data_IF_752536291386
#
_entry.id   IF_752536291386
#
_cell.length_a   1.000
_cell.length_b   1.000
_cell.length_c   1.000
_cell.angle_alpha   90.00
_cell.angle_beta   90.00
_cell.angle_gamma   90.00
#
_symmetry.space_group_name_H-M   'P 1'
#
loop_
_entity.id
_entity.type
_entity.pdbx_description
1 polymer ?
#
# COMPACT_ATOMS: atom_id res chain seq x y z
N UNK A 1 39.24 -5.37 8.71
CA UNK A 1 37.89 -4.83 7.87
C UNK A 1 38.58 -3.53 8.34
N UNK A 2 38.76 -2.28 7.88
CA UNK A 2 38.30 -1.23 8.00
C UNK A 2 36.81 -0.93 8.29
N UNK A 3 36.41 -0.84 9.54
CA UNK A 3 35.24 -0.86 10.01
C UNK A 3 34.60 0.52 9.27
N UNK A 4 33.78 0.59 8.21
CA UNK A 4 33.21 1.93 7.51
C UNK A 4 32.13 2.39 7.98
N UNK A 5 31.89 2.54 10.04
CA UNK A 5 30.72 2.59 11.02
C UNK A 5 31.63 2.47 12.56
N UNK A 6 31.87 3.42 12.86
CA UNK A 6 32.17 4.34 14.08
C UNK A 6 30.52 4.07 14.77
N UNK A 7 31.13 3.36 16.24
CA UNK A 7 29.84 3.34 17.38
C UNK A 7 30.44 3.62 18.14
N UNK A 8 28.96 4.83 18.68
CA UNK A 8 29.16 5.65 19.62
C UNK A 8 28.11 5.39 20.79
N UNK A 9 28.27 4.96 22.07
CA UNK A 9 27.35 4.62 22.97
C UNK A 9 26.93 5.78 24.00
N UNK A 10 26.47 6.88 23.81
CA UNK A 10 26.16 8.17 24.15
C UNK A 10 24.56 8.50 24.19
N UNK A 11 24.26 9.10 25.21
CA UNK A 11 22.22 9.56 25.47
C UNK A 11 22.64 11.02 25.24
N UNK A 12 23.67 11.78 25.77
CA UNK A 12 24.04 13.03 25.85
C UNK A 12 23.88 13.94 24.16
N UNK A 13 22.77 15.02 24.19
CA UNK A 13 23.26 15.22 22.83
C UNK A 13 24.16 16.17 22.04
N UNK A 14 24.32 16.85 23.09
CA UNK A 14 26.02 18.10 23.28
C UNK A 14 26.82 16.83 22.73
N UNK A 15 26.96 16.01 23.49
CA UNK A 15 28.43 15.25 23.63
C UNK A 15 28.18 14.75 22.16
N UNK A 16 27.50 14.09 21.52
CA UNK A 16 27.14 13.45 20.25
C UNK A 16 27.50 14.13 18.93
N UNK A 17 27.21 15.31 19.36
CA UNK A 17 26.90 16.31 18.29
C UNK A 17 28.38 17.14 18.00
N UNK A 18 29.52 17.06 18.68
CA UNK A 18 30.36 17.25 19.22
C UNK A 18 31.76 16.18 18.81
N UNK A 19 31.66 14.71 18.84
CA UNK A 19 31.81 13.86 18.54
C UNK A 19 31.99 13.76 17.48
N UNK A 20 30.14 13.79 16.36
CA UNK A 20 30.43 13.88 15.26
C UNK A 20 30.43 15.05 14.38
N UNK A 21 31.06 16.26 14.88
CA UNK A 21 31.90 17.09 14.35
C UNK A 21 33.40 16.77 14.30
N UNK A 22 34.06 16.06 15.53
CA UNK A 22 35.35 15.83 15.09
C UNK A 22 35.60 14.62 14.50
N UNK A 23 34.42 13.72 14.37
CA UNK A 23 34.87 12.81 13.45
C UNK A 23 34.26 12.83 12.04
N UNK A 24 33.84 14.34 12.07
CA UNK A 24 33.62 14.84 10.56
C UNK A 24 32.68 13.81 10.02
N UNK A 25 32.26 13.05 10.56
CA UNK A 25 30.75 11.83 10.12
C UNK A 25 30.15 12.86 8.44
N UNK A 26 29.66 12.33 7.83
CA UNK A 26 28.87 12.33 6.81
C UNK A 26 27.03 11.57 7.18
N UNK A 27 27.27 10.87 7.74
CA UNK A 27 25.91 10.28 7.84
C UNK A 27 26.14 10.38 9.89
N UNK A 28 24.93 10.45 10.40
CA UNK A 28 24.41 10.42 11.39
C UNK A 28 22.94 9.59 11.91
N UNK A 29 23.01 8.22 12.46
CA UNK A 29 22.22 7.40 12.96
C UNK A 29 22.03 7.57 14.26
N UNK A 30 20.68 8.14 14.74
CA UNK A 30 20.05 7.92 16.49
C UNK A 30 19.22 6.58 16.52
N UNK A 31 19.59 5.77 16.82
CA UNK A 31 18.94 4.33 16.91
C UNK A 31 17.96 4.60 18.04
N UNK A 32 17.55 5.50 18.72
CA UNK A 32 16.32 5.67 19.60
C UNK A 32 16.24 7.12 20.15
N UNK A 33 15.55 7.91 19.45
CA UNK A 33 15.13 9.48 19.80
C UNK A 33 14.92 9.60 21.32
N UNK A 34 13.97 9.07 21.82
CA UNK A 34 13.44 8.65 22.98
C UNK A 34 14.34 8.37 24.36
N UNK A 35 15.92 7.79 23.98
CA UNK A 35 16.78 7.40 25.05
C UNK A 35 17.85 8.58 24.65
N UNK A 36 17.62 9.93 24.22
CA UNK A 36 18.57 11.02 24.06
C UNK A 36 18.51 12.04 24.96
N UNK A 37 18.91 12.62 25.82
CA UNK A 37 18.49 13.88 26.75
C UNK A 37 19.49 14.91 25.97
N UNK A 38 19.38 16.31 26.49
CA UNK A 38 19.30 17.69 26.51
C UNK A 38 19.50 18.49 27.82
N UNK A 39 20.56 18.85 27.79
CA UNK A 39 20.86 20.25 29.09
C UNK A 39 19.59 21.43 28.93
N UNK A 40 19.68 21.76 27.45
CA UNK A 40 18.72 23.15 27.31
C UNK A 40 17.50 22.46 27.54
N UNK A 41 17.34 21.42 27.38
CA UNK A 41 15.05 21.23 27.34
C UNK A 41 15.15 20.33 28.85
N UNK A 42 13.95 21.77 29.73
CA UNK A 42 13.98 20.91 30.76
C UNK A 42 12.71 19.95 31.01
N UNK A 43 12.94 18.98 30.73
CA UNK A 43 12.02 17.54 30.88
C UNK A 43 12.94 16.08 30.84
N UNK A 44 11.69 15.41 31.74
CA UNK A 44 12.59 13.84 31.95
C UNK A 44 12.95 13.08 30.33
N UNK A 45 13.66 12.62 30.22
CA UNK A 45 14.13 11.39 29.46
C UNK A 45 12.88 11.08 28.66
N UNK A 46 12.70 10.47 27.64
CA UNK A 46 11.75 9.90 27.16
C UNK A 46 10.12 10.85 26.75
N UNK A 47 10.11 12.13 27.38
CA UNK A 47 9.60 13.34 27.36
C UNK A 47 8.94 13.92 25.99
N UNK A 48 7.54 13.67 25.67
CA UNK A 48 7.60 14.50 24.51
C UNK A 48 8.37 15.83 24.30
N UNK A 49 8.31 16.99 24.77
CA UNK A 49 8.92 17.95 24.93
C UNK A 49 10.49 17.96 24.66
N UNK A 50 11.17 16.79 25.23
CA UNK A 50 12.56 16.85 24.83
C UNK A 50 13.06 15.80 23.67
N UNK A 51 12.09 14.84 23.19
CA UNK A 51 12.23 14.48 22.27
C UNK A 51 11.93 15.21 20.95
N UNK A 52 11.31 16.32 20.66
CA UNK A 52 10.77 17.31 19.92
C UNK A 52 12.44 18.25 20.29
N UNK A 53 13.14 19.05 21.37
CA UNK A 53 14.08 19.69 21.48
C UNK A 53 14.90 18.83 20.74
N UNK A 54 15.36 17.65 21.05
CA UNK A 54 16.83 17.20 20.18
C UNK A 54 16.18 17.19 19.34
N UNK A 55 15.22 16.52 18.82
CA UNK A 55 14.72 16.47 17.03
C UNK A 55 15.24 17.68 16.41
N UNK A 56 14.51 18.90 16.89
CA UNK A 56 15.12 19.83 16.56
C UNK A 56 16.27 20.85 16.65
N UNK A 57 17.02 20.39 17.54
CA UNK A 57 18.75 20.54 17.07
C UNK A 57 19.38 19.83 16.54
N UNK A 58 19.09 18.40 16.23
CA UNK A 58 19.82 17.48 15.34
C UNK A 58 19.12 18.49 13.77
N UNK A 59 18.40 18.36 13.43
CA UNK A 59 17.64 18.97 12.24
C UNK A 59 18.64 19.93 12.19
N UNK A 60 18.64 21.26 13.02
CA UNK A 60 19.58 22.02 12.89
C UNK A 60 21.04 21.99 12.48
N UNK A 61 21.76 20.96 13.42
CA UNK A 61 22.87 20.74 12.70
C UNK A 61 22.97 20.20 11.80
N UNK A 62 22.29 19.39 11.30
CA UNK A 62 21.98 18.47 9.90
C UNK A 62 22.11 19.88 8.67
N UNK A 63 21.46 20.67 8.80
CA UNK A 63 21.42 22.11 7.72
C UNK A 63 22.67 22.97 7.94
N UNK A 64 23.06 22.82 9.24
CA UNK A 64 24.62 24.05 9.50
C UNK A 64 26.16 23.12 8.97
N UNK A 65 25.92 21.32 8.47
CA UNK A 65 27.01 20.59 8.58
C UNK A 65 26.52 19.89 7.48
N UNK A 66 25.86 20.01 7.02
CA UNK A 66 25.18 18.87 5.04
C UNK A 66 25.47 17.76 5.94
N UNK A 67 25.34 17.37 6.74
CA UNK A 67 25.57 15.80 7.20
C UNK A 67 23.63 14.83 7.35
N UNK A 68 23.94 14.04 7.07
CA UNK A 68 22.43 13.37 6.76
C UNK A 68 22.12 12.38 8.15
N UNK A 69 21.05 12.57 8.72
CA UNK A 69 20.53 12.64 10.23
C UNK A 69 19.69 11.90 9.89
N UNK A 70 19.56 10.27 10.48
CA UNK A 70 18.61 9.33 10.42
C UNK A 70 18.24 9.26 12.19
N UNK A 71 16.59 8.93 12.27
CA UNK A 71 16.58 9.18 13.56
C UNK A 71 15.09 8.11 13.75
N UNK A 72 15.62 7.33 14.48
CA UNK A 72 14.75 5.80 15.04
C UNK A 72 13.96 6.75 15.59
N UNK A 73 12.41 6.18 15.95
CA UNK A 73 11.68 6.81 16.44
C UNK A 73 10.67 5.47 16.88
N UNK A 74 10.65 4.95 17.94
CA UNK A 74 9.85 3.87 17.93
C UNK A 74 8.39 3.88 18.58
N UNK A 75 7.24 3.14 18.49
CA UNK A 75 5.86 3.39 18.46
C UNK A 75 5.32 2.67 19.51
N UNK A 76 4.60 3.43 20.66
CA UNK A 76 4.53 2.90 22.22
C UNK A 76 3.09 2.55 21.97
N UNK A 77 2.77 1.52 23.07
CA UNK A 77 1.98 0.73 22.84
C UNK A 77 0.12 1.41 23.46
N UNK A 78 0.63 2.46 23.58
CA UNK A 78 -0.94 3.64 23.64
C UNK A 78 -1.06 5.01 22.74
N UNK A 79 0.15 4.51 21.95
CA UNK A 79 0.15 5.73 21.18
C UNK A 79 -0.08 7.31 21.12
N UNK A 80 0.11 7.59 22.90
CA UNK A 80 0.05 8.91 22.96
C UNK A 80 1.65 9.11 23.81
N UNK A 81 2.45 8.47 23.63
CA UNK A 81 4.13 8.92 24.10
C UNK A 81 4.87 8.71 23.00
N UNK A 82 4.40 10.49 22.50
CA UNK A 82 6.49 10.90 21.79
C UNK A 82 6.27 10.24 20.28
N UNK A 83 4.58 9.46 19.66
CA UNK A 83 5.10 9.02 18.61
C UNK A 83 5.91 9.81 17.29
N UNK A 84 5.91 8.87 15.83
CA UNK A 84 7.03 9.66 15.42
C UNK A 84 5.80 10.62 14.42
N UNK A 85 4.25 10.27 14.70
CA UNK A 85 3.35 12.03 14.34
C UNK A 85 3.67 13.19 15.09
N UNK A 86 4.33 13.41 16.56
CA UNK A 86 5.02 14.53 16.84
C UNK A 86 6.09 15.23 16.08
N UNK A 87 6.79 14.37 15.52
CA UNK A 87 7.94 15.29 14.57
C UNK A 87 7.95 14.99 13.10
N UNK A 88 7.09 14.53 12.69
CA UNK A 88 6.26 14.79 11.21
C UNK A 88 6.55 16.08 11.00
N UNK A 89 6.21 16.73 11.39
CA UNK A 89 6.20 18.21 10.65
C UNK A 89 7.70 18.44 11.00
N UNK A 90 8.39 18.37 11.57
CA UNK A 90 9.45 18.91 12.25
C UNK A 90 10.85 18.55 10.88
N UNK A 91 10.54 17.42 10.80
CA UNK A 91 11.53 16.70 9.77
C UNK A 91 12.05 16.46 8.32
N UNK A 92 12.46 16.56 7.42
CA UNK A 92 12.17 16.57 6.28
C UNK A 92 11.53 15.32 5.46
N UNK A 93 11.71 14.23 5.81
CA UNK A 93 11.51 12.78 5.33
C UNK A 93 10.79 12.05 6.58
N UNK A 94 9.98 10.91 6.22
CA UNK A 94 8.96 10.50 7.38
C UNK A 94 8.52 9.27 6.96
N UNK A 95 9.67 7.97 7.11
CA UNK A 95 9.33 6.65 6.72
C UNK A 95 8.51 5.92 8.06
N UNK A 96 7.53 4.82 8.09
CA UNK A 96 7.10 4.11 8.99
C UNK A 96 7.31 2.41 7.91
N UNK A 97 7.97 1.98 9.29
CA UNK A 97 8.30 0.60 9.11
C UNK A 97 7.46 -0.12 9.67
N UNK A 98 6.17 -0.85 8.78
CA UNK A 98 4.96 -1.63 9.47
C UNK A 98 5.18 -3.05 8.75
N UNK A 99 4.41 -3.93 9.52
CA UNK A 99 4.82 -5.43 9.17
C UNK A 99 3.64 -6.06 10.33
N UNK A 100 2.85 -7.06 9.56
CA UNK A 100 1.80 -7.93 10.40
C UNK A 100 2.91 -9.06 11.11
N UNK A 101 2.43 -9.36 11.66
CA UNK A 101 2.74 -10.61 12.50
C UNK A 101 2.82 -11.97 12.42
N UNK A 102 1.97 -11.55 11.10
CA UNK A 102 1.67 -13.06 10.24
C UNK A 102 2.32 -13.29 8.81
N UNK A 103 2.34 -12.46 8.15
CA UNK A 103 2.67 -12.16 7.06
C UNK A 103 4.63 -12.43 6.57
N UNK A 104 5.36 -12.62 7.91
CA UNK A 104 6.64 -12.38 7.53
C UNK A 104 7.66 -10.84 6.78
N UNK A 105 6.56 -10.40 6.28
CA UNK A 105 7.05 -9.04 5.22
C UNK A 105 7.29 -7.65 6.39
N UNK A 106 7.78 -6.51 6.09
CA UNK A 106 8.26 -5.54 6.24
C UNK A 106 7.93 -4.56 5.22
N UNK A 107 7.13 -3.36 5.48
CA UNK A 107 6.64 -2.29 4.35
C UNK A 107 7.65 -0.93 4.86
N UNK A 108 8.34 -0.86 4.26
CA UNK A 108 8.81 0.82 4.31
C UNK A 108 8.13 1.78 3.51
N UNK A 109 7.02 2.79 4.17
CA UNK A 109 6.63 3.82 3.52
C UNK A 109 6.77 5.03 3.62
N UNK A 110 7.16 5.84 2.88
CA UNK A 110 7.24 7.03 2.94
C UNK A 110 5.46 7.73 3.84
N UNK A 111 5.48 9.01 4.51
CA UNK A 111 4.69 9.41 4.98
C UNK A 111 4.84 11.01 4.65
N UNK A 112 5.95 11.40 4.85
CA UNK A 112 6.33 12.43 4.28
C UNK A 112 7.53 12.82 3.31
N UNK A 113 7.74 13.11 2.75
CA UNK A 113 9.67 12.87 1.43
C UNK A 113 9.40 14.27 1.22
N UNK A 114 10.63 15.54 1.10
CA UNK A 114 10.29 16.64 0.83
C UNK A 114 11.98 16.40 -0.45
N UNK A 115 12.30 15.28 -0.45
CA UNK A 115 12.91 15.38 -1.90
C UNK A 115 12.62 14.06 -3.08
N UNK A 116 11.36 13.69 -2.47
CA UNK A 116 11.25 12.69 -3.73
C UNK A 116 10.13 12.25 -3.01
N UNK A 117 8.92 11.09 -3.66
CA UNK A 117 7.32 10.96 -3.63
C UNK A 117 7.11 10.00 -2.43
N UNK A 118 6.16 10.28 -1.46
CA UNK A 118 5.63 9.62 -0.50
C UNK A 118 5.45 8.34 -1.13
N UNK A 119 4.90 7.86 -2.12
CA UNK A 119 4.02 6.97 -2.37
C UNK A 119 5.08 5.81 -2.77
N UNK A 120 6.45 5.84 -2.54
CA UNK A 120 7.08 4.95 -2.58
C UNK A 120 7.11 3.75 -1.46
N UNK A 121 7.02 2.42 -1.43
CA UNK A 121 7.38 1.43 -1.05
C UNK A 121 8.54 0.53 -1.06
N UNK A 122 9.50 0.59 0.44
CA UNK A 122 10.01 -0.29 0.32
C UNK A 122 9.68 -1.61 1.15
N UNK A 123 9.73 -3.19 0.19
CA UNK A 123 9.20 -4.57 0.77
C UNK A 123 10.86 -5.19 0.80
N UNK A 124 10.29 -5.57 2.40
CA UNK A 124 11.34 -6.26 3.07
C UNK A 124 10.86 -7.42 3.63
N UNK A 125 11.85 -8.88 3.71
CA UNK A 125 11.36 -10.39 4.70
C UNK A 125 12.29 -9.61 5.99
N UNK A 126 12.26 -10.63 6.74
CA UNK A 126 13.03 -10.90 7.85
C UNK A 126 13.95 -12.43 7.86
N UNK A 127 15.10 -12.33 7.38
CA UNK A 127 15.41 -14.02 7.70
C UNK A 127 16.38 -14.07 8.40
N UNK A 128 17.02 -15.11 9.00
CA UNK A 128 17.85 -15.58 9.77
C UNK A 128 19.14 -14.40 9.67
N UNK A 129 19.90 -14.01 9.29
CA UNK A 129 20.94 -12.85 8.56
C UNK A 129 20.21 -11.66 8.58
N UNK A 130 18.90 -11.25 9.07
CA UNK A 130 18.64 -10.00 9.01
C UNK A 130 17.62 -9.81 7.65
N UNK A 131 17.86 -8.45 7.85
CA UNK A 131 16.19 -7.70 6.60
C UNK A 131 16.90 -8.22 5.19
N UNK A 132 16.14 -8.66 4.17
CA UNK A 132 16.50 -8.41 2.95
C UNK A 132 15.49 -7.66 2.16
N UNK A 133 15.85 -7.03 1.20
CA UNK A 133 14.92 -6.76 0.07
C UNK A 133 14.25 -7.61 -0.82
N UNK A 134 13.01 -7.51 -0.71
CA UNK A 134 12.26 -8.41 -1.65
C UNK A 134 11.82 -7.47 -2.96
N UNK A 135 12.96 -7.73 -4.09
CA UNK A 135 12.85 -7.03 -5.43
C UNK A 135 11.48 -7.12 -6.18
N UNK A 136 10.95 -8.21 -5.72
CA UNK A 136 9.50 -8.27 -6.78
C UNK A 136 8.78 -8.24 -6.02
N UNK A 137 7.45 -7.88 -5.26
CA UNK A 137 7.25 -8.14 -4.08
C UNK A 137 5.30 -8.13 -4.69
N UNK A 138 5.41 -8.46 -6.09
CA UNK A 138 3.93 -7.87 -6.48
C UNK A 138 3.78 -9.89 -7.22
N UNK A 139 5.00 -10.53 -6.70
CA UNK A 139 4.93 -12.13 -6.67
C UNK A 139 4.69 -12.75 -5.28
N UNK A 140 5.02 -11.93 -4.84
CA UNK A 140 4.05 -12.52 -3.36
C UNK A 140 2.39 -12.50 -2.86
N UNK A 141 2.15 -11.26 -3.58
CA UNK A 141 0.64 -10.98 -3.22
C UNK A 141 -0.20 -11.83 -4.54
N UNK A 142 0.26 -12.19 -5.27
CA UNK A 142 -0.40 -13.40 -6.62
C UNK A 142 -0.46 -14.61 -5.93
N UNK A 143 -1.80 -14.97 -5.54
CA UNK A 143 -1.67 -16.72 -5.02
C UNK A 143 -1.28 -17.26 -6.25
N UNK A 144 -1.87 -16.89 -7.60
CA UNK A 144 -2.14 -17.46 -9.11
C UNK A 144 -2.69 -18.76 -8.98
N UNK A 145 -3.92 -18.39 -8.31
CA UNK A 145 -5.07 -19.78 -8.44
C UNK A 145 -6.38 -18.87 -9.42
N UNK A 146 -6.76 -19.10 -9.86
CA UNK A 146 -7.88 -19.03 -10.46
C UNK A 146 -9.35 -19.49 -9.65
N UNK A 147 -9.31 -18.61 -8.64
CA UNK A 147 -10.55 -19.23 -7.76
C UNK A 147 -11.94 -18.37 -7.77
N UNK A 148 -12.90 -19.09 -7.60
CA UNK A 148 -13.95 -17.35 -7.02
C UNK A 148 -13.68 -16.40 -6.17
N UNK A 149 -14.46 -15.74 -6.57
CA UNK A 149 -14.49 -14.30 -5.38
C UNK A 149 -12.72 -13.59 -6.24
N UNK A 150 -11.41 -14.44 -6.56
CA UNK A 150 -10.33 -13.25 -7.16
C UNK A 150 -10.20 -12.75 -8.42
N UNK A 151 -10.20 -11.56 -7.93
CA UNK A 151 -9.48 -10.26 -9.53
C UNK A 151 -8.39 -10.23 -8.47
N UNK A 152 -7.35 -9.98 -9.67
CA UNK A 152 -6.00 -8.83 -10.08
C UNK A 152 -6.18 -7.78 -10.39
N UNK A 153 -5.39 -6.66 -9.95
CA UNK A 153 -5.76 -5.43 -10.21
C UNK A 153 -3.93 -4.77 -10.12
N UNK A 154 -4.19 -4.14 -11.24
CA UNK A 154 -2.70 -3.06 -10.82
C UNK A 154 -2.89 -1.47 -10.25
N UNK A 155 -2.03 -1.75 -9.41
CA UNK A 155 -2.51 -0.15 -8.43
C UNK A 155 -0.77 1.37 -8.90
N UNK A 156 -0.87 2.17 -8.45
CA UNK A 156 0.15 2.53 -8.95
C UNK A 156 0.21 3.64 -7.24
N UNK A 157 1.64 2.73 -6.80
CA UNK A 157 2.27 3.31 -5.36
C UNK A 157 3.23 4.22 -6.32
N UNK A 158 2.82 5.57 -6.30
CA UNK A 158 3.65 6.77 -6.68
C UNK A 158 3.62 6.60 -8.04
N UNK A 159 5.58 6.41 -8.39
CA UNK A 159 5.66 5.96 -9.64
C UNK A 159 5.81 4.44 -10.28
N UNK A 160 5.57 3.57 -8.94
CA UNK A 160 5.75 2.64 -8.80
C UNK A 160 4.11 1.21 -9.57
N UNK A 161 4.01 0.98 -10.53
CA UNK A 161 2.74 -0.41 -10.68
C UNK A 161 3.00 -0.90 -9.83
N UNK A 162 2.25 -1.49 -8.77
CA UNK A 162 2.33 -2.94 -8.10
C UNK A 162 0.64 -3.54 -8.45
N UNK A 163 0.86 -4.92 -8.56
CA UNK A 163 -0.11 -5.88 -8.82
C UNK A 163 -0.43 -6.37 -7.72
N UNK A 164 -1.96 -5.98 -7.71
CA UNK A 164 -2.39 -6.65 -6.30
C UNK A 164 -3.83 -7.56 -6.58
N UNK A 165 -3.76 -8.94 -5.61
CA UNK A 165 -4.76 -9.32 -5.34
C UNK A 165 -6.10 -9.17 -4.44
N UNK A 166 -7.75 -9.13 -4.97
CA UNK A 166 -8.30 -8.95 -4.43
C UNK A 166 -9.29 -10.04 -4.03
N UNK A 167 -9.73 -10.47 -3.02
CA UNK A 167 -10.28 -11.45 -3.11
C UNK A 167 -12.14 -11.14 -2.11
N UNK A 168 -12.77 -11.60 -2.17
CA UNK A 168 -14.39 -11.15 -2.15
C UNK A 168 -14.46 -12.58 -1.38
N UNK A 169 -15.43 -13.26 -0.37
CA UNK A 169 -16.26 -13.78 -0.22
C UNK A 169 -18.20 -13.57 0.27
N UNK A 170 -18.71 -13.84 -0.26
CA UNK A 170 -20.22 -13.62 -0.23
C UNK A 170 -20.73 -14.95 0.52
N UNK A 171 -21.65 -14.77 1.37
CA UNK A 171 -22.47 -15.59 2.52
C UNK A 171 -24.38 -14.95 2.32
N UNK A 172 -24.72 -15.31 2.31
CA UNK A 172 -26.00 -15.37 2.26
C UNK A 172 -26.07 -14.76 3.49
N UNK A 173 -27.28 -14.11 4.04
CA UNK A 173 -27.19 -13.01 5.36
C UNK A 173 -29.10 -13.96 5.64
N UNK A 174 -28.84 -14.59 6.53
CA UNK A 174 -29.73 -15.32 7.10
C UNK A 174 -31.18 -14.36 7.82
N UNK A 175 -30.06 -13.15 8.65
CA UNK A 175 -30.97 -12.01 9.79
C UNK A 175 -29.90 -11.11 9.71
N UNK A 176 -30.93 -9.82 9.35
CA UNK A 176 -31.01 -8.16 9.87
C UNK A 176 -30.22 -7.66 8.54
N UNK A 177 -29.50 -6.56 8.72
CA UNK A 177 -28.31 -5.85 8.07
C UNK A 177 -27.31 -6.64 7.75
N UNK A 178 -27.40 -7.07 6.12
CA UNK A 178 -25.78 -7.73 5.84
C UNK A 178 -24.95 -7.04 5.62
N UNK A 179 -23.84 -7.48 6.50
CA UNK A 179 -22.61 -6.93 6.67
C UNK A 179 -21.72 -6.85 5.64
N UNK A 180 -20.75 -5.64 5.62
CA UNK A 180 -20.34 -5.20 4.76
C UNK A 180 -18.86 -5.09 5.18
N UNK A 181 -18.06 -5.86 5.14
CA UNK A 181 -16.62 -5.76 5.62
C UNK A 181 -15.48 -5.57 4.49
N UNK A 182 -14.11 -4.82 4.65
CA UNK A 182 -13.42 -4.72 3.98
C UNK A 182 -11.92 -4.62 4.86
N UNK A 183 -11.04 -5.09 4.08
CA UNK A 183 -9.69 -5.23 4.66
C UNK A 183 -8.88 -4.45 2.86
N UNK A 184 -8.33 -3.38 3.25
CA UNK A 184 -7.07 -2.47 2.27
C UNK A 184 -7.93 -2.12 1.33
N UNK A 185 -9.66 -2.14 1.33
CA UNK A 185 -10.56 -1.10 0.94
C UNK A 185 -11.43 -0.17 1.89
N UNK A 186 -11.47 1.32 1.37
CA UNK A 186 -12.63 2.08 2.28
C UNK A 186 -13.97 1.24 2.03
N UNK A 187 -14.70 1.20 3.35
CA UNK A 187 -15.91 0.63 3.25
C UNK A 187 -17.24 1.30 2.86
N UNK A 188 -16.92 2.64 3.02
CA UNK A 188 -18.03 3.50 1.97
C UNK A 188 -17.72 3.28 0.43
N UNK A 189 -16.36 2.79 0.27
CA UNK A 189 -16.58 2.60 -1.69
C UNK A 189 -16.59 1.52 -1.62
N UNK A 190 -16.60 0.17 -0.88
CA UNK A 190 -17.19 -0.77 -1.29
C UNK A 190 -18.42 -1.09 -1.39
N UNK A 191 -19.55 -0.40 -0.29
CA UNK A 191 -21.00 0.15 -0.27
C UNK A 191 -21.23 0.34 -1.42
N UNK A 192 -20.40 1.93 -2.44
CA UNK A 192 -20.72 2.23 -3.48
C UNK A 192 -20.84 1.41 -4.68
N UNK A 193 -19.98 0.78 -4.33
CA UNK A 193 -19.33 -0.36 -5.66
C UNK A 193 -20.77 -1.61 -5.83
N UNK A 194 -20.96 -1.96 -4.63
CA UNK A 194 -22.09 -2.86 -4.51
C UNK A 194 -23.43 -2.68 -4.57
N UNK A 195 -23.73 -1.00 -4.37
CA UNK A 195 -25.17 -0.13 -5.56
C UNK A 195 -25.18 -0.31 -6.55
N UNK A 196 -23.93 0.28 -7.47
CA UNK A 196 -23.52 0.02 -8.70
C UNK A 196 -24.08 -1.33 -9.50
N UNK A 197 -23.06 -2.47 -8.34
CA UNK A 197 -23.37 -3.71 -8.99
C UNK A 197 -24.95 -4.15 -9.24
N UNK A 198 -25.81 -4.12 -7.89
CA UNK A 198 -27.39 -4.48 -7.64
C UNK A 198 -28.11 -3.46 -8.90
N UNK A 199 -27.58 -2.38 -9.05
CA UNK A 199 -28.65 -1.39 -9.81
C UNK A 199 -28.11 -1.73 -11.23
N UNK A 200 -27.05 -1.81 -11.84
CA UNK A 200 -26.60 -1.14 -13.16
C UNK A 200 -26.30 -3.41 -13.40
N UNK A 201 -25.75 -3.91 -12.60
CA UNK A 201 -25.55 -5.27 -13.25
C UNK A 201 -26.69 -6.06 -12.74
N UNK A 202 -27.54 -5.69 -12.09
CA UNK A 202 -29.03 -6.75 -11.56
C UNK A 202 -28.38 -7.70 -10.83
N UNK A 203 -26.95 -8.11 -9.90
CA UNK A 203 -26.59 -8.74 -8.93
C UNK A 203 -27.51 -7.99 -7.83
N UNK A 204 -28.19 -9.64 -7.26
CA UNK A 204 -28.66 -9.68 -6.26
C UNK A 204 -27.94 -9.75 -4.45
N UNK A 205 -27.75 -8.85 -4.26
CA UNK A 205 -26.38 -8.59 -3.38
C UNK A 205 -26.88 -8.12 -1.84
N UNK A 206 -28.10 -7.76 -1.79
CA UNK A 206 -28.70 -6.85 -1.28
C UNK A 206 -28.85 -8.05 0.65
N UNK A 207 -28.86 -9.17 0.03
CA UNK A 207 -29.06 -10.13 0.87
C UNK A 207 -27.89 -10.71 1.06
N UNK A 208 -27.01 -10.34 0.47
CA UNK A 208 -25.73 -11.14 0.87
C UNK A 208 -24.46 -10.61 2.07
N UNK A 209 -24.29 -10.68 3.21
CA UNK A 209 -22.95 -10.74 3.56
C UNK A 209 -21.78 -10.43 2.28
N UNK A 210 -20.94 -9.32 2.95
CA UNK A 210 -20.22 -9.03 1.46
C UNK A 210 -18.79 -8.88 2.78
N UNK A 211 -17.54 -9.69 2.42
CA UNK A 211 -16.19 -9.99 3.13
C UNK A 211 -15.02 -9.43 2.13
N UNK A 212 -14.22 -8.04 2.13
CA UNK A 212 -13.96 -8.26 0.72
C UNK A 212 -12.53 -8.01 1.58
N UNK A 213 -10.95 -8.26 0.77
CA UNK A 213 -9.33 -8.63 1.26
C UNK A 213 -8.51 -8.03 0.38
N UNK A 214 -8.16 -7.19 0.50
CA UNK A 214 -6.77 -7.03 -0.78
C UNK A 214 -5.59 -8.07 -0.14
N UNK A 215 -5.12 -8.42 -0.67
CA UNK A 215 -3.79 -9.55 -0.47
C UNK A 215 -2.86 -8.88 0.19
N UNK A 216 -1.78 -8.97 1.29
CA UNK A 216 -0.13 -8.76 1.14
C UNK A 216 -0.38 -7.39 2.00
N UNK A 217 -1.74 -7.38 2.62
CA UNK A 217 -1.65 -6.11 3.60
C UNK A 217 -1.87 -4.74 2.62
N UNK A 218 -2.07 -4.62 1.55
CA UNK A 218 -2.03 -3.37 0.65
C UNK A 218 -3.28 -2.67 1.07
N UNK A 219 -3.13 -1.35 0.48
CA UNK A 219 -4.16 -0.37 0.82
C UNK A 219 -4.46 0.27 -1.08
N UNK A 220 -6.00 -0.09 -1.50
CA UNK A 220 -5.49 0.57 -2.87
C UNK A 220 -6.69 1.47 -2.59
N UNK A 221 -6.03 2.36 -2.55
CA UNK A 221 -6.81 3.91 -2.50
C UNK A 221 -7.45 4.39 -3.65
N UNK A 222 -6.60 4.28 -4.72
CA UNK A 222 -6.99 5.07 -5.92
C UNK A 222 -8.15 4.14 -6.62
N UNK A 223 -9.09 5.49 -7.57
CA UNK A 223 -10.47 4.36 -8.03
C UNK A 223 -10.10 3.50 -9.28
N UNK A 224 -9.23 3.49 -10.01
CA UNK A 224 -8.85 2.68 -10.91
C UNK A 224 -8.80 1.26 -10.73
N UNK A 225 -8.60 0.85 -9.30
CA UNK A 225 -8.92 -0.26 -9.09
C UNK A 225 -10.46 -0.59 -9.09
N UNK A 226 -11.15 0.20 -9.24
CA UNK A 226 -12.75 -0.54 -8.84
C UNK A 226 -13.12 -1.38 -9.84
N UNK A 227 -13.04 -1.48 -10.47
CA UNK A 227 -13.27 -2.42 -12.15
C UNK A 227 -12.99 -4.16 -11.03
N UNK A 228 -11.77 -4.47 -11.06
CA UNK A 228 -11.46 -5.64 -10.30
C UNK A 228 -12.31 -5.77 -9.07
N UNK A 229 -12.55 -4.54 -8.19
CA UNK A 229 -13.29 -4.96 -6.75
C UNK A 229 -14.71 -5.82 -7.12
N UNK A 230 -14.98 -4.94 -8.44
CA UNK A 230 -16.55 -5.40 -9.23
C UNK A 230 -16.55 -6.61 -9.61
N UNK A 231 -15.56 -7.04 -10.56
CA UNK A 231 -15.29 -8.44 -10.85
C UNK A 231 -15.65 -9.39 -9.68
N UNK A 232 -14.29 -9.07 -9.13
CA UNK A 232 -13.78 -9.96 -7.83
C UNK A 232 -15.70 -10.42 -7.15
N UNK A 233 -16.40 -9.27 -6.69
CA UNK A 233 -17.58 -9.95 -6.15
C UNK A 233 -18.54 -10.29 -7.03
N UNK A 234 -18.41 -9.91 -8.40
CA UNK A 234 -19.90 -11.09 -9.24
C UNK A 234 -19.26 -12.15 -9.39
N UNK A 235 -17.83 -12.66 -9.28
CA UNK A 235 -16.93 -13.58 -9.29
C UNK A 235 -17.87 -14.77 -8.05
N UNK A 236 -17.25 -14.21 -6.77
CA UNK A 236 -17.73 -14.62 -5.58
C UNK A 236 -19.54 -14.80 -5.52
N UNK A 237 -20.02 -13.84 -6.50
CA UNK A 237 -21.51 -14.15 -6.13
C UNK A 237 -21.72 -15.80 -7.13
N UNK A 238 -21.53 -15.34 -8.17
CA UNK A 238 -21.52 -16.29 -9.35
C UNK A 238 -21.02 -17.75 -9.34
N UNK A 239 -20.26 -17.80 -8.38
CA UNK A 239 -19.05 -19.13 -8.28
C UNK A 239 -18.47 -19.41 -8.89
N UNK A 240 -18.09 -18.49 -9.96
CA UNK A 240 -17.34 -18.57 -10.95
C UNK A 240 -16.16 -18.31 -11.02
N UNK A 241 -15.22 -18.38 -11.27
CA UNK A 241 -13.42 -17.96 -11.26
C UNK A 241 -13.51 -16.68 -12.59
N UNK A 242 -13.06 -15.79 -12.34
CA UNK A 242 -12.35 -15.14 -14.07
C UNK A 242 -11.24 -15.95 -14.86
N UNK A 243 -11.38 -15.60 -16.17
CA UNK A 243 -10.83 -16.29 -16.80
C UNK A 243 -9.29 -15.95 -16.45
N UNK A 244 -8.25 -17.54 -17.39
CA UNK A 244 -7.42 -17.48 -16.01
C UNK A 244 -6.31 -16.09 -16.59
N UNK A 245 -5.52 -15.62 -16.14
CA UNK A 245 -4.25 -14.53 -16.09
C UNK A 245 -4.94 -12.98 -16.58
N UNK A 246 -6.59 -13.25 -16.34
CA UNK A 246 -7.16 -11.79 -16.73
C UNK A 246 -6.75 -10.67 -15.14
N UNK A 247 -6.39 -9.57 -15.40
CA UNK A 247 -6.68 -8.21 -14.71
C UNK A 247 -7.66 -7.16 -15.19
N UNK A 248 -7.80 -6.30 -14.18
CA UNK A 248 -8.98 -5.50 -14.54
C UNK A 248 -8.67 -4.26 -13.53
N UNK A 249 -8.71 -3.44 -14.78
CA UNK A 249 -8.59 -1.48 -14.27
C UNK A 249 -9.61 -0.83 -14.85
N UNK A 250 -9.83 0.24 -13.95
CA UNK A 250 -11.09 0.93 -14.89
C UNK A 250 -11.50 1.72 -13.34
N UNK A 251 -12.23 2.87 -13.06
CA UNK A 251 -12.87 3.59 -12.36
C UNK A 251 -14.22 3.47 -12.47
N UNK A 252 -15.04 3.11 -11.59
CA UNK A 252 -16.82 2.92 -11.91
C UNK A 252 -16.97 3.50 -11.50
N UNK A 253 -17.97 4.37 -12.48
CA UNK A 253 -19.42 5.63 -11.74
C UNK A 253 -19.97 4.77 -11.33
N UNK A 254 -20.67 5.78 -10.87
CA UNK A 254 -22.38 5.24 -10.69
C UNK A 254 -23.45 4.94 -11.27
N UNK A 255 -23.41 5.73 -12.87
CA UNK A 255 -23.83 4.96 -13.54
C UNK A 255 -23.97 3.68 -14.11
N UNK A 256 -22.56 2.94 -13.50
CA UNK A 256 -21.93 1.71 -14.16
C UNK A 256 -21.53 1.74 -15.40
N UNK A 257 -20.89 2.94 -15.86
CA UNK A 257 -19.39 3.56 -17.12
C UNK A 257 -18.11 2.90 -16.62
N UNK A 258 -17.65 2.51 -17.00
CA UNK A 258 -16.07 2.37 -16.97
C UNK A 258 -14.94 3.67 -17.66
N UNK A 259 -14.77 4.56 -16.44
CA UNK A 259 -14.28 5.51 -16.94
C UNK A 259 -12.27 5.32 -17.16
N UNK A 260 -11.74 5.81 -17.47
CA UNK A 260 -10.07 5.83 -18.02
C UNK A 260 -9.60 6.19 -16.56
N UNK A 261 -8.45 6.18 -16.44
CA UNK A 261 -7.04 6.28 -15.98
C UNK A 261 -6.00 6.76 -16.56
N UNK A 262 -4.84 7.17 -15.11
CA UNK A 262 -3.62 7.34 -15.58
C UNK A 262 -2.54 6.53 -15.79
N UNK A 263 -1.62 6.87 -16.68
CA UNK A 263 -0.59 5.66 -16.66
C UNK A 263 -0.66 4.21 -16.88
N UNK A 264 -1.47 3.88 -18.10
CA UNK A 264 -2.04 3.38 -18.61
C UNK A 264 -0.69 2.16 -19.50
N UNK A 265 0.01 2.70 -20.09
CA UNK A 265 1.11 2.01 -20.32
C UNK A 265 2.17 1.46 -19.21
N UNK A 266 2.09 1.70 -18.20
CA UNK A 266 3.36 1.72 -17.04
C UNK A 266 2.32 0.32 -16.42
N UNK A 267 1.03 0.23 -16.10
CA UNK A 267 0.07 -0.58 -15.59
C UNK A 267 0.42 -1.86 -16.39
N UNK A 268 0.45 -1.40 -17.49
CA UNK A 268 -0.08 -2.56 -19.10
C UNK A 268 1.27 -3.55 -18.81
N UNK A 269 2.23 -2.78 -18.93
CA UNK A 269 3.46 -3.28 -18.82
C UNK A 269 3.82 -4.24 -17.33
N UNK A 270 3.14 -3.72 -16.60
CA UNK A 270 3.54 -4.59 -15.39
C UNK A 270 2.73 -6.08 -15.21
N UNK A 271 1.47 -5.76 -15.94
CA UNK A 271 0.86 -7.11 -15.80
C UNK A 271 0.93 -7.93 -16.83
N UNK A 272 2.10 -7.41 -18.24
CA UNK A 272 2.49 -8.70 -18.87
C UNK A 272 4.16 -9.00 -18.01
N UNK A 273 4.60 -8.32 -17.61
CA UNK A 273 6.01 -8.66 -16.26
C UNK A 273 5.36 -10.07 -15.85
N UNK A 274 4.47 -9.78 -15.30
CA UNK A 274 4.28 -10.63 -13.97
C UNK A 274 3.33 -11.40 -14.46
N UNK A 275 2.86 -11.75 -15.84
CA UNK A 275 2.06 -13.06 -16.30
C UNK A 275 0.77 -12.69 -17.03
N UNK A 276 0.17 -11.76 -16.49
CA UNK A 276 -1.52 -11.35 -17.20
C UNK A 276 -1.80 -10.95 -18.72
N UNK A 277 -1.31 -11.63 -19.44
CA UNK A 277 -1.98 -12.13 -20.81
C UNK A 277 -3.38 -11.17 -21.26
N UNK A 278 -3.66 -10.86 -20.25
CA UNK A 278 -5.20 -10.03 -20.84
C UNK A 278 -5.71 -9.20 -20.09
N UNK A 279 -6.35 -7.94 -20.02
CA UNK A 279 -6.67 -6.96 -19.10
C UNK A 279 -7.77 -6.33 -19.38
N UNK A 280 -9.14 -6.16 -18.70
CA UNK A 280 -10.07 -5.63 -18.90
C UNK A 280 -9.89 -4.36 -18.86
N UNK A 281 -10.07 -3.28 -19.67
CA UNK A 281 -9.91 -1.52 -20.06
C UNK A 281 -11.00 -0.84 -19.80
N UNK A 282 -11.25 0.53 -19.94
CA UNK A 282 -12.32 1.14 -19.81
C UNK A 282 -11.94 1.51 -21.51
N UNK A 283 -13.24 1.40 -22.51
CA UNK A 283 -13.33 1.55 -24.15
C UNK A 283 -12.86 2.74 -24.49
N UNK A 284 -12.46 3.68 -23.82
CA UNK A 284 -11.87 4.49 -24.30
C UNK A 284 -10.49 5.26 -23.72
N UNK A 285 -9.91 3.90 -23.42
CA UNK A 285 -8.57 4.06 -23.28
C UNK A 285 -7.78 4.05 -24.37
N UNK A 286 -7.34 5.05 -24.24
CA UNK A 286 -5.53 4.92 -25.57
C UNK A 286 -4.84 3.91 -24.83
N UNK A 287 -4.85 2.68 -25.01
CA UNK A 287 -3.65 1.81 -24.60
C UNK A 287 -2.58 1.58 -25.79
N UNK A 288 -1.75 1.63 -25.51
CA UNK A 288 -0.55 0.86 -26.28
C UNK A 288 -0.32 -0.63 -26.78
N UNK A 289 -0.05 -0.78 -28.06
CA UNK A 289 -0.17 -2.02 -28.35
C UNK A 289 1.36 -2.59 -27.68
N UNK A 290 0.84 -3.89 -27.03
CA UNK A 290 1.79 -4.51 -26.24
C UNK A 290 2.41 -6.19 -26.46
N UNK A 291 2.75 -6.52 -26.97
CA UNK A 291 3.03 -7.93 -27.54
C UNK A 291 2.93 -9.08 -26.25
N UNK A 292 2.25 -10.52 -27.19
CA UNK A 292 1.23 -10.77 -25.86
C UNK A 292 0.10 -10.37 -25.56
N UNK A 293 0.07 -9.31 -25.18
CA UNK A 293 -1.04 -8.69 -24.17
C UNK A 293 -2.51 -8.72 -24.83
N UNK A 294 -3.75 -8.93 -24.47
CA UNK A 294 -4.99 -8.99 -25.03
C UNK A 294 -5.78 -7.81 -24.05
N UNK A 295 -5.64 -6.77 -24.92
CA UNK A 295 -6.75 -6.02 -24.38
C UNK A 295 -8.28 -5.53 -24.53
N UNK A 296 -8.89 -6.22 -23.59
CA UNK A 296 -10.57 -6.17 -23.57
C UNK A 296 -11.05 -5.04 -23.19
N UNK A 297 -11.83 -3.93 -24.04
CA UNK A 297 -12.08 -2.94 -23.93
C UNK A 297 -13.96 -2.82 -23.34
N UNK A 298 -14.25 -1.98 -22.57
CA UNK A 298 -15.27 -2.47 -22.08
C UNK A 298 -16.11 -0.81 -21.49
N UNK A 299 -17.25 -0.79 -22.16
CA UNK A 299 -17.74 0.93 -21.46
C UNK A 299 -18.80 0.51 -20.01
N UNK A 300 -19.17 -0.47 -19.65
CA UNK A 300 -19.60 -0.71 -18.38
C UNK A 300 -19.42 -1.73 -17.88
N UNK A 301 -19.64 -1.72 -16.26
CA UNK A 301 -19.50 -2.85 -15.32
C UNK A 301 -20.14 -4.45 -15.79
N UNK A 302 -21.13 -3.90 -16.34
CA UNK A 302 -21.90 -5.02 -17.38
C UNK A 302 -20.96 -5.97 -18.28
N UNK A 303 -20.98 -5.35 -19.05
CA UNK A 303 -20.01 -5.45 -20.26
C UNK A 303 -18.41 -6.59 -19.93
N UNK A 304 -18.48 -5.51 -18.76
CA UNK A 304 -16.82 -6.64 -18.17
C UNK A 304 -17.39 -7.90 -17.60
N UNK A 305 -18.80 -8.15 -16.83
CA UNK A 305 -19.16 -9.02 -16.42
C UNK A 305 -19.35 -10.21 -17.39
N UNK A 306 -19.91 -9.94 -18.59
CA UNK A 306 -20.49 -10.56 -19.83
C UNK A 306 -19.59 -10.99 -19.65
N UNK A 307 -18.30 -10.49 -20.62
CA UNK A 307 -16.59 -10.80 -20.88
C UNK A 307 -16.55 -12.28 -20.19
N UNK A 308 -16.13 -12.32 -18.89
CA UNK A 308 -16.32 -12.98 -17.50
C UNK A 308 -16.73 -14.00 -17.91
N UNK A 309 -18.50 -14.26 -17.97
CA UNK A 309 -19.18 -14.90 -18.12
C UNK A 309 -20.05 -15.50 -19.16
N UNK A 310 -20.71 -14.32 -20.17
CA UNK A 310 -21.34 -14.93 -21.00
C UNK A 310 -21.46 -16.40 -21.69
N UNK A 311 -20.36 -16.91 -21.70
CA UNK A 311 -20.23 -18.59 -21.99
C UNK A 311 -20.61 -19.46 -21.11
N UNK A 312 -21.25 -19.07 -19.97
CA UNK A 312 -21.36 -20.38 -19.18
C UNK A 312 -22.31 -19.80 -18.44
N UNK A 313 -24.17 -20.45 -18.49
CA UNK A 313 -25.44 -20.43 -18.02
C UNK A 313 -25.49 -19.84 -16.37
N UNK A 314 -25.78 -18.40 -16.09
CA UNK A 314 -25.75 -18.50 -14.36
C UNK A 314 -27.05 -19.48 -14.55
N UNK A 315 -26.67 -20.47 -12.95
CA UNK A 315 -27.89 -20.80 -12.55
C UNK A 315 -28.06 -20.22 -11.72
#
# INVERSE_FOLDING_TARGET
MKNDIDILCETDLEQILDEANNARCNVLIVDSIQTISSDESAGAPASVSQVRAATARLTHFAKETGVVVFIVGHVTKDGNIAGPRVLEHIVDTVLYFEGDRHEGLRLLRAVKNRFGSTNEVGVFEMGDSGMREVADPSRLFLSGESAPGCCVTCAMEGSRPILAEVQSLLTDNAYGNPRRTSAGIDVGRLSLLLAVLEKKAHLRLSTKDVYLNVVGGLRLDERSTDLAVALCVASALMDLPLPPRTAALGEVGLTGEVRTMSRIETRLNECVRLGYDTVILPKNTKAPKIEGLKVVPVATVGEAIAYCYEKKPVV
#
